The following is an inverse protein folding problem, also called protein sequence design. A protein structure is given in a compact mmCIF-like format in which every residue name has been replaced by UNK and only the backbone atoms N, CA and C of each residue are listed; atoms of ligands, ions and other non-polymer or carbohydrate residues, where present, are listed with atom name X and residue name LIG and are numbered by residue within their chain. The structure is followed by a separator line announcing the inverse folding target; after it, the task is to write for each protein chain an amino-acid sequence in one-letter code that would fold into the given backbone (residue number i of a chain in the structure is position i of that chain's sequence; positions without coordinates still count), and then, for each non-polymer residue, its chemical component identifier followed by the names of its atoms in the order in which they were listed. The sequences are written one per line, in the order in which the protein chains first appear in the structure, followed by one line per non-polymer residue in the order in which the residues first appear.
data_IF_625414556288
#
_entry.id   IF_625414556288
#
_cell.length_a   1.000
_cell.length_b   1.000
_cell.length_c   1.000
_cell.angle_alpha   90.00
_cell.angle_beta   90.00
_cell.angle_gamma   90.00
#
_symmetry.space_group_name_H-M   'P 1'
#
loop_
_entity.id
_entity.type
_entity.pdbx_description
1 polymer ?
#
# COMPACT_ATOMS: atom_id res chain seq x y z
N UNK A 1 65.37 -6.48 19.04
CA UNK A 1 65.36 -7.61 18.55
C UNK A 1 64.63 -8.51 17.56
N UNK A 2 64.29 -8.07 16.46
CA UNK A 2 63.28 -8.46 15.55
C UNK A 2 61.87 -9.34 16.41
N UNK A 3 60.88 -8.50 15.42
CA UNK A 3 59.03 -8.96 15.06
C UNK A 3 59.26 -10.26 15.21
N UNK A 4 57.72 -9.95 15.58
CA UNK A 4 56.17 -11.43 15.48
C UNK A 4 55.57 -10.61 14.60
N UNK A 5 55.63 -11.40 13.39
CA UNK A 5 54.95 -10.61 12.38
C UNK A 5 53.06 -11.28 12.73
N UNK A 6 52.26 -10.58 11.53
CA UNK A 6 50.61 -10.56 11.97
C UNK A 6 50.17 -11.72 11.78
N UNK A 7 49.10 -12.48 12.44
CA UNK A 7 48.07 -12.71 11.92
C UNK A 7 46.64 -12.81 11.86
N UNK A 8 45.99 -11.85 10.81
CA UNK A 8 44.38 -11.84 10.88
C UNK A 8 43.80 -12.88 10.90
N UNK A 9 42.99 -13.51 12.33
CA UNK A 9 42.22 -14.52 12.28
C UNK A 9 40.75 -14.08 11.99
N UNK A 10 40.80 -13.99 10.53
CA UNK A 10 38.81 -13.62 9.94
C UNK A 10 38.22 -14.90 11.15
N UNK A 11 37.18 -14.55 12.00
CA UNK A 11 36.16 -15.70 11.90
C UNK A 11 35.19 -16.36 10.94
N UNK A 12 35.84 -16.97 10.53
CA UNK A 12 35.44 -17.93 9.32
C UNK A 12 34.11 -17.86 9.04
N UNK A 13 33.30 -17.17 8.30
CA UNK A 13 31.94 -17.22 7.99
C UNK A 13 30.87 -18.57 8.17
N UNK A 14 30.23 -18.56 8.65
CA UNK A 14 29.91 -20.36 9.24
C UNK A 14 29.14 -20.88 7.62
N UNK A 15 29.53 -21.70 7.10
CA UNK A 15 29.16 -22.38 6.35
C UNK A 15 28.22 -22.82 6.63
N UNK A 16 26.58 -22.70 6.70
CA UNK A 16 25.71 -23.04 6.92
C UNK A 16 25.28 -23.49 5.45
N UNK A 17 25.32 -24.45 5.41
CA UNK A 17 24.41 -25.00 4.04
C UNK A 17 23.05 -24.32 3.81
N UNK A 18 23.13 -24.80 2.21
CA UNK A 18 21.67 -24.34 1.64
C UNK A 18 20.66 -24.57 2.22
N UNK A 19 20.14 -23.20 2.53
CA UNK A 19 18.70 -22.68 2.53
C UNK A 19 17.81 -22.82 1.54
N UNK A 20 17.48 -23.60 0.45
CA UNK A 20 16.47 -23.37 -0.76
C UNK A 20 15.66 -22.36 -0.63
N UNK A 21 15.60 -21.74 -0.26
CA UNK A 21 14.16 -20.54 0.14
C UNK A 21 14.57 -19.08 0.00
N UNK A 22 15.71 -19.19 -1.08
CA UNK A 22 15.64 -17.36 -1.23
C UNK A 22 13.97 -16.75 -1.87
N UNK A 23 13.73 -16.65 -1.03
CA UNK A 23 11.94 -15.60 -0.91
C UNK A 23 11.97 -15.12 -1.77
N UNK A 24 10.93 -15.66 -2.47
CA UNK A 24 10.43 -14.47 -3.56
C UNK A 24 10.95 -13.28 -3.32
N UNK A 25 11.64 -12.58 -4.56
CA UNK A 25 11.91 -11.57 -4.64
C UNK A 25 10.63 -10.22 -4.02
N UNK A 26 10.76 -9.82 -2.68
CA UNK A 26 9.48 -9.63 -1.83
C UNK A 26 8.49 -8.15 -2.94
N UNK A 27 7.91 -8.57 -3.90
CA UNK A 27 6.92 -7.85 -4.79
C UNK A 27 6.21 -7.38 -3.79
N UNK A 28 6.08 -5.91 -3.16
CA UNK A 28 5.20 -5.21 -1.79
C UNK A 28 3.94 -5.92 -2.13
N UNK A 29 3.05 -6.60 -1.54
CA UNK A 29 1.95 -7.85 -1.92
C UNK A 29 0.35 -6.36 -2.13
N UNK A 30 0.13 -6.27 -3.27
CA UNK A 30 -1.05 -4.92 -3.75
C UNK A 30 -2.06 -5.91 -2.44
N UNK A 31 -2.58 -4.84 -1.56
CA UNK A 31 -3.54 -5.41 -1.22
C UNK A 31 -5.05 -5.36 -1.91
N UNK A 32 -5.52 -6.58 -2.99
CA UNK A 32 -6.19 -6.90 -4.03
C UNK A 32 -7.63 -6.16 -3.41
N UNK A 33 -8.11 -5.85 -2.17
CA UNK A 33 -9.46 -5.62 -1.29
C UNK A 33 -9.53 -3.90 -2.11
N UNK A 34 -8.15 -3.51 -1.36
CA UNK A 34 -8.20 -1.83 -1.51
C UNK A 34 -8.43 -1.70 -3.19
N UNK A 35 -7.24 -2.20 -3.61
CA UNK A 35 -7.40 -1.88 -5.50
C UNK A 35 -8.79 -1.98 -6.11
N UNK A 36 -10.03 -2.83 -5.34
CA UNK A 36 -11.40 -2.53 -6.03
C UNK A 36 -12.05 -1.74 -5.41
N UNK A 37 -11.77 -0.78 -4.65
CA UNK A 37 -12.23 0.16 -3.79
C UNK A 37 -11.88 1.63 -3.98
N UNK A 38 -10.60 1.67 -4.68
CA UNK A 38 -9.92 3.48 -4.36
C UNK A 38 -9.49 3.15 -6.14
N UNK A 39 -9.79 4.23 -6.80
CA UNK A 39 -8.99 4.87 -7.92
C UNK A 39 -8.53 6.19 -7.84
N UNK A 40 -7.71 5.87 -8.68
CA UNK A 40 -7.06 7.69 -9.23
C UNK A 40 -7.71 7.94 -10.93
N UNK A 41 -7.78 9.56 -10.62
CA UNK A 41 -8.06 10.07 -11.91
C UNK A 41 -6.46 10.08 -12.35
N UNK A 42 -6.53 10.76 -13.39
CA UNK A 42 -5.79 11.15 -14.89
C UNK A 42 -4.53 12.14 -14.18
N UNK A 43 -5.49 12.76 -13.33
CA UNK A 43 -4.70 14.04 -12.34
C UNK A 43 -4.11 13.70 -11.16
N UNK A 44 -4.17 12.00 -10.79
CA UNK A 44 -3.72 11.71 -9.48
C UNK A 44 -3.91 11.64 -8.31
N UNK A 45 -5.48 11.76 -8.28
CA UNK A 45 -6.29 11.94 -7.11
C UNK A 45 -7.05 11.15 -6.74
N UNK A 46 -7.43 10.47 -5.87
CA UNK A 46 -7.64 9.23 -5.03
C UNK A 46 -9.24 9.29 -4.63
N UNK A 47 -10.21 8.98 -5.80
CA UNK A 47 -11.49 8.66 -5.37
C UNK A 47 -11.97 7.41 -5.29
N UNK A 48 -13.18 7.77 -4.24
CA UNK A 48 -13.93 6.70 -3.67
C UNK A 48 -15.55 6.57 -4.01
N UNK A 49 -16.40 5.74 -3.72
CA UNK A 49 -17.68 5.51 -3.46
C UNK A 49 -18.38 6.05 -2.40
N UNK A 50 -19.06 6.44 -2.29
CA UNK A 50 -19.86 7.06 -0.66
C UNK A 50 -20.50 5.61 -0.38
N UNK A 51 -20.85 5.22 0.89
CA UNK A 51 -21.18 4.00 1.43
C UNK A 51 -22.84 4.72 1.92
N UNK A 52 -23.41 3.41 2.12
CA UNK A 52 -24.97 3.58 2.36
C UNK A 52 -26.05 3.74 0.99
N UNK A 53 -25.55 3.35 0.29
CA UNK A 53 -26.47 3.95 -0.93
C UNK A 53 -27.11 2.52 -1.60
N UNK A 54 -26.92 0.86 -0.87
CA UNK A 54 -27.56 -0.51 -1.11
C UNK A 54 -28.84 -0.33 -0.80
N UNK A 55 -29.22 -0.93 0.77
CA UNK A 55 -30.06 -0.95 0.76
C UNK A 55 -30.91 0.32 1.78
N UNK A 56 -32.40 -0.51 2.30
CA UNK A 56 -33.15 0.67 2.80
C UNK A 56 -33.19 1.94 1.88
N UNK A 57 -33.65 2.15 1.01
CA UNK A 57 -33.63 3.41 -0.18
C UNK A 57 -34.93 4.03 0.29
N UNK A 58 -35.84 2.94 0.47
CA UNK A 58 -37.46 4.37 0.64
C UNK A 58 -37.41 4.87 1.52
N UNK A 59 -36.71 4.84 2.58
CA UNK A 59 -36.57 5.96 3.61
C UNK A 59 -35.36 7.21 3.56
N UNK A 60 -34.78 7.11 2.80
CA UNK A 60 -33.74 8.11 2.34
C UNK A 60 -34.51 9.40 1.33
N UNK A 61 -34.54 10.41 1.48
CA UNK A 61 -34.85 11.25 1.14
C UNK A 61 -34.15 11.54 -0.49
N UNK A 62 -34.46 11.67 -1.96
CA UNK A 62 -33.90 11.77 -3.04
C UNK A 62 -33.06 12.66 -2.55
N UNK A 63 -32.52 14.11 -1.77
CA UNK A 63 -31.81 14.47 -2.31
C UNK A 63 -30.42 13.56 -1.66
N UNK A 64 -30.95 13.04 -0.42
CA UNK A 64 -29.62 12.18 0.52
C UNK A 64 -29.09 11.17 -0.81
N UNK A 65 -30.15 10.86 -1.30
CA UNK A 65 -29.72 9.15 -2.34
C UNK A 65 -28.95 9.82 -3.72
N UNK A 66 -29.39 11.35 -3.91
CA UNK A 66 -28.95 11.70 -4.92
C UNK A 66 -26.95 12.05 -4.45
N UNK A 67 -27.06 12.45 -3.22
CA UNK A 67 -25.42 12.84 -3.10
C UNK A 67 -24.98 11.56 -2.18
N UNK A 68 -25.41 10.66 -2.45
CA UNK A 68 -24.73 8.98 -2.05
C UNK A 68 -24.23 8.60 -3.25
N UNK A 69 -24.75 9.42 -4.34
CA UNK A 69 -24.29 8.76 -5.86
C UNK A 69 -23.10 9.04 -6.06
N UNK A 70 -22.56 9.94 -5.47
CA UNK A 70 -21.37 10.88 -6.47
C UNK A 70 -20.01 10.34 -5.88
N UNK A 71 -19.12 10.35 -6.40
CA UNK A 71 -17.96 10.16 -6.47
C UNK A 71 -17.11 11.12 -5.29
N UNK A 72 -16.31 10.80 -4.58
CA UNK A 72 -15.23 11.90 -3.03
C UNK A 72 -14.27 11.48 -3.26
N UNK A 73 -13.48 12.33 -3.37
CA UNK A 73 -11.95 12.51 -2.69
C UNK A 73 -12.01 12.00 -1.62
N UNK A 74 -10.82 10.92 -1.51
CA UNK A 74 -10.64 10.29 0.13
C UNK A 74 -10.15 11.63 1.10
N UNK A 75 -10.52 11.55 2.47
CA UNK A 75 -10.30 12.41 3.13
C UNK A 75 -8.85 12.50 3.54
N UNK A 76 -8.25 13.67 3.59
CA UNK A 76 -6.69 13.69 3.78
C UNK A 76 -6.01 12.92 4.62
N UNK A 77 -6.71 12.67 6.01
CA UNK A 77 -6.23 11.84 6.94
C UNK A 77 -5.87 10.22 6.54
N UNK A 78 -7.19 9.93 5.21
CA UNK A 78 -6.89 8.48 5.29
C UNK A 78 -5.89 8.08 3.91
N UNK A 79 -5.25 9.31 3.97
CA UNK A 79 -4.41 8.66 2.30
C UNK A 79 -2.66 8.17 2.73
N UNK A 80 -2.60 7.98 3.63
CA UNK A 80 -0.95 7.62 4.32
C UNK A 80 -1.27 5.55 4.43
N UNK A 81 -2.54 5.43 4.40
CA UNK A 81 -3.13 4.06 4.32
C UNK A 81 -3.11 3.60 3.15
N UNK A 82 -4.04 4.36 2.46
CA UNK A 82 -4.21 4.17 1.15
C UNK A 82 -3.23 3.80 0.37
N UNK A 83 -2.46 4.62 0.31
CA UNK A 83 -1.10 4.90 -0.51
C UNK A 83 -0.35 3.48 -0.32
N UNK A 84 0.18 3.25 1.55
CA UNK A 84 0.51 2.36 1.64
C UNK A 84 -0.23 0.41 1.07
N UNK A 85 -0.86 0.86 1.31
CA UNK A 85 -1.96 -0.67 0.80
C UNK A 85 -1.90 -0.39 -0.76
N UNK A 86 -1.68 0.25 -1.94
CA UNK A 86 -1.61 0.32 -3.15
C UNK A 86 0.00 0.70 -3.59
N UNK A 87 1.35 0.16 -3.17
CA UNK A 87 2.51 1.02 -3.44
C UNK A 87 2.74 1.01 -4.91
N UNK A 88 1.63 0.15 -6.19
CA UNK A 88 1.71 0.24 -7.67
C UNK A 88 1.33 1.61 -7.79
N UNK A 89 0.36 2.64 -6.80
CA UNK A 89 -0.79 3.69 -7.59
C UNK A 89 -0.06 4.70 -7.68
N UNK A 90 0.47 5.62 -8.65
CA UNK A 90 0.78 6.73 -9.00
C UNK A 90 -0.10 7.94 -8.66
N UNK A 91 -0.18 8.09 -7.70
CA UNK A 91 -0.66 9.50 -6.65
C UNK A 91 -0.11 10.54 -6.81
N UNK A 92 -0.98 11.90 -7.04
CA UNK A 92 -0.64 13.03 -6.44
C UNK A 92 -1.12 13.35 -5.69
N UNK A 93 0.05 14.33 -4.75
CA UNK A 93 -0.40 14.42 -3.16
C UNK A 93 -1.02 15.85 -2.77
N UNK A 94 -0.44 16.68 -3.96
CA UNK A 94 -0.65 18.05 -4.07
C UNK A 94 -2.72 17.72 -3.79
N UNK A 95 -3.05 18.34 -2.98
CA UNK A 95 -4.36 19.07 -2.33
C UNK A 95 -4.43 20.42 -2.03
#
# INVERSE_FOLDING_TARGET
MFTSLNSPTKPRSPSLLLTPYLGSLHSFLKESASAKRFRVTGSGKIMRRKCGKQHLLGKKNAKRRNRLSKSVQVHRSDYNNVVGALPYLKVNRKN
#
